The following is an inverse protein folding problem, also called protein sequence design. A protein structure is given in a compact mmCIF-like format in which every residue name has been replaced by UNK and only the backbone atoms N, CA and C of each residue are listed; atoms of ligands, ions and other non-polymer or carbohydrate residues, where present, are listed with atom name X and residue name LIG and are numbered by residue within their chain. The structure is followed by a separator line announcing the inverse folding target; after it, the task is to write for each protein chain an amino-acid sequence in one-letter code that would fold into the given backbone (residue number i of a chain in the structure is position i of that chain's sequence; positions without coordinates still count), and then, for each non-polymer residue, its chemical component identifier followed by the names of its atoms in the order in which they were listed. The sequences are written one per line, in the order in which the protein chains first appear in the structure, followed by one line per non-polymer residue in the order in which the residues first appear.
data_IF_786091803528
#
_entry.id   IF_786091803528
#
_cell.length_a   1.000
_cell.length_b   1.000
_cell.length_c   1.000
_cell.angle_alpha   90.00
_cell.angle_beta   90.00
_cell.angle_gamma   90.00
#
_symmetry.space_group_name_H-M   'P 1'
#
loop_
_entity.id
_entity.type
_entity.pdbx_description
1 polymer ?
#
# COMPACT_ATOMS: atom_id res chain seq x y z
N UNK A 1 3.38 0.98 14.82
CA UNK A 1 4.54 2.05 14.55
C UNK A 1 4.08 3.33 14.72
N UNK A 2 4.48 4.27 14.58
CA UNK A 2 4.63 6.01 14.65
C UNK A 2 5.70 6.30 14.25
N UNK A 3 6.18 7.15 12.74
CA UNK A 3 4.76 7.71 12.76
C UNK A 3 4.06 7.07 11.27
N UNK A 4 4.16 5.41 11.04
CA UNK A 4 3.70 5.05 10.32
C UNK A 4 4.28 5.53 8.67
N UNK A 5 3.80 4.50 7.41
CA UNK A 5 4.21 4.46 6.39
C UNK A 5 3.98 6.01 5.71
N UNK A 6 5.38 6.61 5.44
CA UNK A 6 5.30 7.95 4.56
C UNK A 6 5.67 8.03 3.22
N UNK A 7 5.50 8.93 2.79
CA UNK A 7 5.13 8.95 1.15
C UNK A 7 6.78 8.75 0.73
N UNK A 8 7.96 8.64 1.34
CA UNK A 8 9.37 8.30 1.46
C UNK A 8 9.22 6.89 0.91
N UNK A 9 8.58 5.96 1.74
CA UNK A 9 8.89 4.53 1.64
C UNK A 9 7.29 4.26 0.55
N UNK A 10 6.64 4.67 -0.40
CA UNK A 10 5.91 3.82 -1.27
C UNK A 10 6.23 5.37 -2.92
N UNK A 11 7.60 6.05 -2.81
CA UNK A 11 8.00 6.79 -3.55
C UNK A 11 8.30 5.81 -5.04
N UNK A 12 9.48 5.13 -4.29
CA UNK A 12 9.76 3.98 -5.69
C UNK A 12 8.84 3.14 -6.25
N UNK A 13 7.29 2.98 -5.68
CA UNK A 13 6.11 2.00 -6.19
C UNK A 13 5.47 3.13 -7.07
N UNK A 14 5.41 4.42 -6.76
CA UNK A 14 4.39 5.39 -7.43
C UNK A 14 5.63 5.70 -8.45
N UNK A 15 6.77 5.91 -8.98
CA UNK A 15 7.77 6.18 -10.36
C UNK A 15 7.61 5.45 -10.98
N UNK A 16 7.36 3.84 -10.58
CA UNK A 16 7.33 2.44 -11.75
C UNK A 16 5.88 2.50 -11.93
N UNK A 17 4.65 3.71 -12.03
CA UNK A 17 3.02 3.81 -12.95
C UNK A 17 2.55 3.05 -12.29
N UNK A 18 1.94 2.42 -11.17
CA UNK A 18 1.04 1.59 -10.40
C UNK A 18 -0.28 2.36 -11.18
N UNK A 19 -1.35 1.74 -10.69
CA UNK A 19 -3.04 2.48 -11.29
C UNK A 19 -3.28 1.68 -9.61
N UNK A 20 -3.24 0.64 -8.48
CA UNK A 20 -3.18 0.67 -7.11
C UNK A 20 -1.81 0.17 -7.05
N UNK A 21 -2.25 0.73 -4.96
CA UNK A 21 -1.05 0.69 -4.11
C UNK A 21 -1.80 -0.29 -3.01
N UNK A 22 -0.99 -1.66 -3.26
CA UNK A 22 -1.65 -2.21 -1.51
C UNK A 22 -0.52 -1.87 -0.39
N UNK A 23 -1.22 -1.82 0.79
CA UNK A 23 -0.06 -1.43 1.82
C UNK A 23 -0.85 -2.45 3.25
N UNK A 24 0.20 -3.37 3.07
CA UNK A 24 -0.21 -4.29 4.28
C UNK A 24 0.11 -3.51 5.51
N UNK A 25 -0.73 -3.43 6.77
CA UNK A 25 -0.15 -2.59 7.67
C UNK A 25 -0.48 -3.76 9.17
N UNK A 26 0.87 -4.75 8.64
CA UNK A 26 0.78 -5.70 9.48
C UNK A 26 -0.16 -6.68 10.30
N UNK A 27 0.34 -8.22 10.71
CA UNK A 27 -0.60 -8.73 11.13
C UNK A 27 -1.07 -8.63 12.36
N UNK A 28 -1.26 -7.55 13.29
CA UNK A 28 -2.16 -7.30 14.05
C UNK A 28 -2.32 -5.36 13.76
N UNK A 29 -1.99 -5.04 12.48
CA UNK A 29 -2.99 -3.53 11.79
C UNK A 29 -2.07 -2.86 12.97
N UNK A 30 -1.16 -2.57 13.47
CA UNK A 30 -0.27 -1.93 14.19
C UNK A 30 0.63 -0.87 13.96
N UNK A 31 0.68 -1.06 12.55
CA UNK A 31 1.63 0.04 11.52
C UNK A 31 0.33 0.90 10.61
N UNK A 32 0.48 2.38 11.35
CA UNK A 32 -0.29 3.08 11.23
C UNK A 32 0.00 3.63 9.20
N UNK A 33 -0.56 4.24 8.84
CA UNK A 33 -1.14 5.04 7.66
C UNK A 33 -1.72 6.41 7.65
N UNK A 34 -0.67 6.96 7.80
CA UNK A 34 -1.51 8.23 7.94
C UNK A 34 -2.13 9.04 6.69
N UNK A 35 -2.94 9.67 6.84
CA UNK A 35 -3.89 10.56 5.67
C UNK A 35 -2.74 11.01 4.98
N UNK A 36 -2.12 12.15 5.11
CA UNK A 36 -1.10 12.47 4.38
C UNK A 36 -0.66 11.58 3.01
N UNK A 37 0.07 9.97 3.72
CA UNK A 37 0.55 9.15 2.50
C UNK A 37 -0.19 9.19 1.33
N UNK A 38 -2.09 8.70 1.84
CA UNK A 38 -2.90 8.43 1.69
C UNK A 38 -3.43 9.52 0.13
N UNK A 39 -3.14 10.67 0.86
CA UNK A 39 -4.11 11.91 -0.02
C UNK A 39 -2.39 12.36 -0.96
N UNK A 40 -1.28 12.05 -0.60
CA UNK A 40 -0.33 12.43 -1.03
C UNK A 40 -0.27 10.80 -2.64
N UNK A 41 -0.54 9.50 -2.42
CA UNK A 41 -0.72 8.95 -3.27
C UNK A 41 -2.05 8.97 -4.17
N UNK A 42 -3.64 9.89 -3.80
CA UNK A 42 -4.60 9.79 -4.88
C UNK A 42 -4.07 11.28 -5.27
N UNK A 43 -3.36 11.96 -5.23
CA UNK A 43 -2.77 13.29 -5.97
C UNK A 43 -2.31 12.96 -7.26
N UNK A 44 -1.46 11.88 -7.23
CA UNK A 44 -0.81 11.14 -8.69
C UNK A 44 -1.77 9.82 -9.32
N UNK A 45 -3.16 9.88 -8.75
CA UNK A 45 -4.31 9.52 -9.86
C UNK A 45 -3.67 8.01 -9.23
N UNK A 46 -3.58 7.20 -8.06
CA UNK A 46 -3.26 5.92 -7.52
C UNK A 46 -4.08 5.82 -6.46
N UNK A 47 -5.07 4.75 -6.32
CA UNK A 47 -6.13 4.47 -5.46
C UNK A 47 -5.60 3.00 -4.69
N UNK A 48 -5.63 3.40 -3.43
CA UNK A 48 -4.91 3.10 -2.31
C UNK A 48 -6.20 2.23 -1.53
N UNK A 49 -5.69 0.96 -1.63
CA UNK A 49 -6.55 -0.15 -0.70
C UNK A 49 -4.86 -0.49 0.86
N UNK A 50 -5.60 -0.11 2.14
CA UNK A 50 -4.66 -0.21 3.44
C UNK A 50 -5.77 -1.44 3.81
N UNK A 51 -4.90 -2.35 4.54
CA UNK A 51 -5.57 -3.35 4.72
C UNK A 51 -4.34 -4.65 6.16
N UNK A 52 -4.91 -5.55 6.51
CA UNK A 52 -4.28 -6.56 7.47
C UNK A 52 -3.34 -7.01 6.32
N UNK A 53 -1.98 -7.24 6.58
CA UNK A 53 -1.34 -7.88 5.62
C UNK A 53 -1.26 -8.85 5.13
N UNK A 54 -2.19 -9.81 5.71
CA UNK A 54 -2.50 -11.35 4.50
C UNK A 54 -3.70 -10.83 3.82
N UNK A 55 -4.58 -9.92 4.07
CA UNK A 55 -5.53 -9.38 3.25
C UNK A 55 -5.15 -8.56 1.86
N UNK A 56 -4.15 -7.70 2.79
CA UNK A 56 -3.24 -7.13 1.51
C UNK A 56 -2.50 -8.24 0.12
N UNK A 57 -2.09 -9.52 0.59
CA UNK A 57 -1.40 -9.94 -0.40
C UNK A 57 -2.89 -11.13 -0.97
N UNK A 58 -3.54 -11.27 -0.27
CA UNK A 58 -4.76 -11.85 -1.37
C UNK A 58 -5.17 -10.90 -2.30
N UNK A 59 -5.41 -9.51 -1.74
CA UNK A 59 -6.20 -8.65 -2.69
C UNK A 59 -5.23 -7.97 -3.99
N UNK A 60 -3.80 -8.04 -3.68
CA UNK A 60 -2.38 -7.84 -4.20
C UNK A 60 -2.41 -8.77 -5.46
N UNK A 61 -2.10 -10.17 -5.03
CA UNK A 61 -2.47 -11.66 -6.09
C UNK A 61 -3.53 -11.32 -6.79
N UNK A 62 -5.04 -10.94 -6.02
CA UNK A 62 -6.24 -11.32 -7.32
C UNK A 62 -6.32 -9.84 -7.98
N UNK A 63 -5.46 -8.71 -7.63
CA UNK A 63 -5.49 -7.59 -9.22
C UNK A 63 -4.36 -8.08 -10.26
N UNK A 64 -3.39 -8.43 -9.61
CA UNK A 64 -2.10 -8.88 -10.36
C UNK A 64 -3.04 -10.22 -11.18
N UNK A 65 -3.60 -11.12 -11.17
CA UNK A 65 -4.13 -11.83 -12.18
C UNK A 65 -5.10 -11.30 -13.25
N UNK A 66 -6.00 -10.10 -12.57
CA UNK A 66 -6.80 -9.12 -13.61
C UNK A 66 -5.77 -8.82 -14.10
N UNK A 67 -4.70 -8.38 -14.64
CA UNK A 67 -3.75 -7.86 -15.46
C UNK A 67 -3.95 -6.50 -15.18
N UNK A 68 -3.76 -6.18 -13.34
CA UNK A 68 -4.04 -4.67 -13.25
C UNK A 68 -2.41 -4.46 -12.78
N UNK A 69 -1.73 -3.07 -13.12
CA UNK A 69 -0.46 -2.32 -12.78
C UNK A 69 -0.77 -2.28 -11.45
N UNK A 70 -0.73 -3.10 -10.34
CA UNK A 70 -0.77 -3.27 -9.22
C UNK A 70 0.69 -2.86 -8.43
N UNK A 71 1.37 -2.33 -7.50
CA UNK A 71 2.13 -2.02 -6.61
C UNK A 71 1.92 -2.74 -4.89
N UNK A 72 2.56 -2.78 -4.42
CA UNK A 72 2.49 -3.11 -2.77
C UNK A 72 3.58 -2.94 -2.12
N UNK A 73 3.45 -2.35 -0.51
CA UNK A 73 4.58 -2.45 0.48
C UNK A 73 3.93 -3.14 1.27
N UNK A 74 4.71 -4.23 2.38
CA UNK A 74 4.21 -5.33 3.07
C UNK A 74 4.83 -5.38 4.47
N UNK A 75 4.38 -4.77 5.76
CA UNK A 75 4.71 -5.15 6.74
C UNK A 75 4.52 -6.56 7.06
N UNK A 76 5.94 -7.38 7.25
CA UNK A 76 4.97 -9.13 7.84
C UNK A 76 5.25 -9.15 9.27
N UNK A 77 5.19 -8.32 10.25
CA UNK A 77 5.27 -8.50 11.41
C UNK A 77 4.15 -7.57 12.22
N UNK A 78 4.24 -6.65 13.70
CA UNK A 78 3.01 -6.29 14.11
C UNK A 78 3.69 -5.17 13.93
#
# INVERSE_FOLDING_TARGET
HSPGVQPADVEEVVEKGVQILVIGRGMSEALKVPLSTVEYLKKKGIDVRVLQTEQAVKEYNALVTQGIRVGGVFHSTC
#
